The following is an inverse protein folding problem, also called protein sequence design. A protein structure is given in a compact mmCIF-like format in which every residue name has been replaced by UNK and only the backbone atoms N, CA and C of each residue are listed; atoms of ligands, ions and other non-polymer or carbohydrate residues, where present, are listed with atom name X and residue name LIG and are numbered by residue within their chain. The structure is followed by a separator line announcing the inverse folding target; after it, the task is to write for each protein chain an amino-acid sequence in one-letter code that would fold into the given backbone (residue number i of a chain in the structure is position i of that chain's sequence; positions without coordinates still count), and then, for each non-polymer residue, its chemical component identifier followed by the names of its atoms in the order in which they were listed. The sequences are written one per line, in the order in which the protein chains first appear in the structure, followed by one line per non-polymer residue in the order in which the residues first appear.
data_IF_341788271198
#
_entry.id   IF_341788271198
#
_cell.length_a   1.000
_cell.length_b   1.000
_cell.length_c   1.000
_cell.angle_alpha   90.00
_cell.angle_beta   90.00
_cell.angle_gamma   90.00
#
_symmetry.space_group_name_H-M   'P 1'
#
loop_
_entity.id
_entity.type
_entity.pdbx_description
1 polymer ?
#
# COMPACT_ATOMS: atom_id res chain seq x y z
N UNK A 1 11.18 -8.83 23.06
CA UNK A 1 10.15 -9.69 23.37
C UNK A 1 9.26 -9.15 24.39
N UNK A 2 10.13 -8.84 25.51
CA UNK A 2 9.24 -8.68 26.84
C UNK A 2 7.94 -7.73 27.02
N UNK A 3 7.67 -7.20 26.09
CA UNK A 3 6.56 -6.27 25.69
C UNK A 3 5.40 -6.63 25.06
N UNK A 4 5.29 -8.04 24.10
CA UNK A 4 4.45 -8.58 23.78
C UNK A 4 3.26 -8.99 24.29
N UNK A 5 3.43 -9.20 25.66
CA UNK A 5 2.49 -9.54 26.76
C UNK A 5 1.58 -8.20 27.24
N UNK A 6 1.85 -7.26 27.32
CA UNK A 6 1.83 -6.08 27.67
C UNK A 6 0.88 -5.45 27.06
N UNK A 7 -0.80 -5.50 27.42
CA UNK A 7 -2.04 -4.46 27.13
C UNK A 7 -2.08 -3.82 26.91
N UNK A 8 -2.22 -3.21 25.31
CA UNK A 8 -1.57 -1.77 24.45
C UNK A 8 -3.07 -1.04 24.32
N UNK A 9 -3.34 0.00 25.02
CA UNK A 9 -4.73 0.87 24.71
C UNK A 9 -4.39 1.37 23.11
N UNK A 10 -4.94 0.79 22.62
CA UNK A 10 -5.19 0.65 20.55
C UNK A 10 -6.01 0.34 20.14
N UNK A 11 -6.44 0.83 19.00
CA UNK A 11 -7.70 0.05 18.30
C UNK A 11 -6.88 0.17 16.85
N UNK A 12 -7.34 -1.48 16.48
CA UNK A 12 -6.82 -1.83 15.00
C UNK A 12 -7.68 -1.34 14.24
N UNK A 13 -7.03 -0.67 12.95
CA UNK A 13 -7.70 -1.04 11.68
C UNK A 13 -7.45 -1.21 10.44
N UNK A 14 -8.23 -2.17 9.01
CA UNK A 14 -7.33 -2.10 8.30
C UNK A 14 -8.09 -1.55 7.02
N UNK A 15 -7.21 -1.10 6.18
CA UNK A 15 -7.85 -0.67 4.66
C UNK A 15 -7.18 -2.32 3.79
N UNK A 16 -8.11 -2.24 2.52
CA UNK A 16 -8.03 -3.32 1.83
C UNK A 16 -8.71 -3.26 0.86
N UNK A 17 -7.87 -3.86 -0.84
CA UNK A 17 -8.71 -3.73 -1.93
C UNK A 17 -10.05 -4.73 -1.76
N UNK A 18 -10.61 -5.37 -0.68
CA UNK A 18 -11.43 -6.36 -0.66
C UNK A 18 -12.94 -5.76 -1.31
N UNK A 19 -13.59 -6.62 -1.86
CA UNK A 19 -14.92 -6.31 -2.72
C UNK A 19 -15.75 -6.02 -1.58
N UNK A 20 -16.62 -4.43 -2.12
CA UNK A 20 -17.21 -3.81 -1.01
C UNK A 20 -19.16 -4.15 -1.25
N UNK A 21 -18.68 -5.36 -2.92
CA UNK A 21 -20.19 -5.99 -2.45
C UNK A 21 -20.35 -7.06 -2.45
N UNK A 22 -19.31 -8.03 -1.53
CA UNK A 22 -19.25 -9.23 -0.82
C UNK A 22 -18.84 -10.31 -1.62
N UNK A 23 -18.58 -10.38 -2.81
CA UNK A 23 -18.22 -10.58 -3.98
C UNK A 23 -16.28 -11.07 -3.78
N UNK A 24 -15.84 -11.41 -5.11
CA UNK A 24 -14.42 -11.76 -4.89
C UNK A 24 -13.46 -10.94 -5.85
N UNK A 25 -14.01 -10.19 -6.42
CA UNK A 25 -13.21 -8.76 -7.20
C UNK A 25 -12.21 -8.13 -5.82
N UNK A 26 -11.28 -8.62 -5.27
CA UNK A 26 -10.57 -8.23 -3.92
C UNK A 26 -9.77 -7.31 -4.32
N UNK A 27 -9.11 -6.67 -5.61
CA UNK A 27 -8.14 -5.84 -6.56
C UNK A 27 -8.68 -4.67 -6.63
N UNK A 28 -7.75 -4.13 -7.06
CA UNK A 28 -8.35 -2.29 -7.34
C UNK A 28 -7.49 -2.75 -9.40
N UNK A 29 -7.85 -2.04 -10.27
CA UNK A 29 -7.29 -2.14 -11.52
C UNK A 29 -6.52 -0.84 -11.75
N UNK A 30 -5.90 -0.63 -12.04
CA UNK A 30 -5.18 1.20 -12.57
C UNK A 30 -4.47 0.83 -14.25
N UNK A 31 -5.50 1.72 -14.57
CA UNK A 31 -5.58 1.93 -16.04
C UNK A 31 -3.87 2.95 -16.41
N UNK A 32 -3.21 2.65 -17.34
CA UNK A 32 -2.39 3.45 -18.06
C UNK A 32 -2.02 4.85 -17.32
N UNK A 33 -1.56 5.46 -16.77
CA UNK A 33 -1.49 7.03 -16.21
C UNK A 33 -2.39 7.39 -15.14
N UNK A 34 -3.01 6.38 -14.91
CA UNK A 34 -4.21 6.82 -13.74
C UNK A 34 -3.96 6.17 -12.15
N UNK A 35 -3.91 7.31 -11.74
CA UNK A 35 -3.66 6.99 -10.09
C UNK A 35 -5.18 6.54 -9.41
N UNK A 36 -5.09 5.65 -8.41
CA UNK A 36 -6.35 4.82 -7.36
C UNK A 36 -5.65 5.32 -5.91
N UNK A 37 -6.54 5.92 -5.26
CA UNK A 37 -6.20 6.14 -3.48
C UNK A 37 -6.83 4.72 -2.88
N UNK A 38 -5.50 4.54 -2.66
CA UNK A 38 -5.27 2.95 -1.56
C UNK A 38 -6.25 3.20 -0.27
N UNK A 39 -6.35 5.00 0.35
CA UNK A 39 -6.73 4.86 1.77
C UNK A 39 -6.68 6.60 1.99
N UNK A 40 -7.45 7.03 2.58
CA UNK A 40 -7.74 7.97 3.35
C UNK A 40 -7.26 7.49 5.28
N UNK A 41 -6.38 8.16 5.94
CA UNK A 41 -6.87 7.90 7.29
C UNK A 41 -6.74 9.29 8.20
N UNK A 42 -7.62 9.42 8.74
CA UNK A 42 -7.78 10.79 9.57
C UNK A 42 -7.63 10.36 11.17
N UNK A 43 -6.99 11.46 11.63
CA UNK A 43 -6.42 11.51 12.92
C UNK A 43 -5.24 10.72 13.13
N UNK A 44 -4.43 10.68 14.53
CA UNK A 44 -3.49 10.18 14.53
C UNK A 44 -3.12 8.27 14.59
N UNK A 45 -2.54 8.25 13.99
CA UNK A 45 -1.87 6.35 13.92
C UNK A 45 -0.79 6.13 13.61
N UNK A 46 -0.62 4.89 13.62
CA UNK A 46 0.84 4.25 12.74
C UNK A 46 0.45 3.18 12.01
N UNK A 47 1.07 3.03 11.24
CA UNK A 47 0.63 1.68 9.91
C UNK A 47 1.95 0.92 10.83
N UNK A 48 1.84 -0.13 10.93
CA UNK A 48 2.66 -1.29 11.15
C UNK A 48 2.87 -2.07 10.30
N UNK A 49 2.05 -1.94 9.65
CA UNK A 49 1.77 -3.32 8.38
C UNK A 49 1.14 -3.11 6.93
N UNK A 50 2.10 -3.37 5.67
CA UNK A 50 1.46 -3.32 4.38
C UNK A 50 1.84 -4.44 3.85
N UNK A 51 0.87 -4.48 3.27
CA UNK A 51 0.87 -5.89 2.29
C UNK A 51 0.71 -5.19 1.02
N UNK A 52 0.72 -5.94 0.10
CA UNK A 52 0.51 -5.76 -1.60
C UNK A 52 1.49 -6.91 -2.82
N UNK A 53 0.70 -7.15 -3.52
CA UNK A 53 0.76 -7.97 -4.66
C UNK A 53 0.52 -7.06 -5.73
N UNK A 54 0.78 -7.23 -7.11
CA UNK A 54 0.36 -6.82 -7.97
C UNK A 54 0.13 -7.35 -9.40
N UNK A 55 0.04 -7.28 -10.37
CA UNK A 55 -0.11 -8.20 -11.93
C UNK A 55 -0.33 -7.24 -12.92
N UNK A 56 0.51 -6.91 -13.90
CA UNK A 56 0.39 -6.67 -15.42
C UNK A 56 1.30 -7.37 -16.34
N UNK A 57 0.59 -7.58 -17.31
CA UNK A 57 1.24 -7.86 -19.12
C UNK A 57 2.56 -7.13 -19.28
N UNK A 58 2.84 -6.10 -18.64
CA UNK A 58 4.12 -5.59 -18.85
C UNK A 58 5.05 -5.69 -18.64
N UNK A 59 6.40 -5.50 -19.43
CA UNK A 59 7.63 -5.70 -19.02
C UNK A 59 7.72 -5.32 -17.68
N UNK A 60 8.67 -5.68 -16.53
CA UNK A 60 9.03 -5.08 -15.36
C UNK A 60 8.10 -4.10 -14.59
N UNK A 61 6.76 -4.03 -15.08
CA UNK A 61 5.74 -3.46 -14.61
C UNK A 61 6.00 -2.79 -12.84
N UNK A 62 6.50 -3.61 -12.28
CA UNK A 62 6.92 -3.62 -10.35
C UNK A 62 7.84 -2.03 -10.46
N UNK A 63 8.47 -1.54 -11.48
CA UNK A 63 8.87 -0.38 -11.91
C UNK A 63 8.63 0.69 -12.03
N UNK A 64 6.81 0.21 -12.62
CA UNK A 64 6.04 1.27 -14.05
C UNK A 64 5.07 1.57 -12.52
N UNK A 65 4.77 0.92 -11.34
CA UNK A 65 3.84 1.52 -10.50
C UNK A 65 4.44 2.30 -9.38
N UNK A 66 4.07 3.22 -9.08
CA UNK A 66 4.56 4.27 -7.88
C UNK A 66 3.86 4.49 -6.86
N UNK A 67 4.55 4.26 -5.72
CA UNK A 67 3.46 4.28 -4.27
C UNK A 67 4.30 5.53 -3.87
N UNK A 68 2.77 6.80 -3.15
CA UNK A 68 2.79 7.62 -2.70
C UNK A 68 2.13 8.06 -1.52
N UNK A 69 2.79 8.42 -0.29
CA UNK A 69 2.31 8.62 1.02
C UNK A 69 2.47 9.72 1.31
N UNK A 70 1.61 10.61 1.95
CA UNK A 70 1.49 11.86 2.76
C UNK A 70 1.33 11.84 3.85
N UNK A 71 1.79 12.55 4.90
CA UNK A 71 1.70 12.44 5.85
C UNK A 71 1.25 14.24 6.60
N UNK A 72 0.46 14.06 7.39
CA UNK A 72 -0.33 15.42 8.30
C UNK A 72 -0.67 16.37 7.26
N UNK A 73 -1.19 15.94 6.14
CA UNK A 73 -1.54 17.90 5.21
C UNK A 73 -0.55 17.82 4.22
N UNK A 74 0.99 17.67 4.42
CA UNK A 74 1.58 17.71 3.47
C UNK A 74 1.31 18.00 2.30
N UNK A 75 1.90 19.00 1.32
CA UNK A 75 1.81 19.17 0.09
C UNK A 75 2.32 18.44 -0.94
N UNK A 76 3.60 17.70 -0.73
CA UNK A 76 4.13 16.85 -1.36
C UNK A 76 4.71 15.13 -0.78
N UNK A 77 4.60 14.38 -1.00
CA UNK A 77 4.69 13.06 -0.67
C UNK A 77 5.84 13.20 0.11
N UNK A 78 6.02 12.29 1.30
CA UNK A 78 7.47 11.85 1.91
C UNK A 78 7.40 10.51 1.88
N UNK A 79 6.87 9.92 0.98
CA UNK A 79 7.47 8.27 0.43
C UNK A 79 6.88 8.34 -1.50
N UNK A 80 8.24 8.37 -2.68
CA UNK A 80 7.51 8.72 -3.44
C UNK A 80 8.16 7.66 -4.56
N UNK A 81 7.99 6.30 -4.34
CA UNK A 81 8.84 5.36 -4.89
C UNK A 81 8.36 4.28 -5.57
N UNK A 82 8.71 3.96 -6.65
CA UNK A 82 8.73 2.49 -7.34
C UNK A 82 8.08 1.47 -6.53
N UNK A 83 6.82 0.72 -6.56
CA UNK A 83 6.17 -0.41 -5.72
C UNK A 83 7.52 -1.36 -5.69
N UNK A 84 7.42 -1.71 -6.30
CA UNK A 84 8.93 -2.91 -6.64
C UNK A 84 10.19 -2.92 -5.71
N UNK A 85 10.70 -1.49 -5.54
CA UNK A 85 11.82 -0.78 -4.55
C UNK A 85 10.99 -0.56 -3.41
N UNK A 86 10.35 0.26 -3.05
CA UNK A 86 9.78 -0.01 -1.65
C UNK A 86 9.98 -1.16 -1.41
N UNK A 87 9.47 -2.06 -1.65
CA UNK A 87 9.88 -4.16 -1.13
C UNK A 87 10.96 -4.35 -1.26
N UNK A 88 11.99 -4.11 -1.88
CA UNK A 88 13.40 -4.60 -2.48
C UNK A 88 13.27 -5.48 -2.91
N UNK A 89 12.31 -5.25 -4.32
CA UNK A 89 12.19 -5.95 -5.78
C UNK A 89 13.20 -5.11 -6.70
N UNK A 90 14.42 -4.75 -6.61
CA UNK A 90 15.40 -3.74 -7.28
C UNK A 90 15.45 -4.01 -8.53
N UNK A 91 15.28 -5.13 -8.95
CA UNK A 91 15.13 -5.54 -10.90
C UNK A 91 13.96 -5.51 -11.42
N UNK A 92 12.78 -5.27 -11.30
CA UNK A 92 11.20 -5.60 -11.31
C UNK A 92 11.18 -6.37 -12.41
N UNK A 93 11.82 -7.57 -11.44
CA UNK A 93 11.68 -9.30 -12.17
C UNK A 93 10.96 -9.96 -11.23
N UNK A 94 9.96 -10.58 -11.64
CA UNK A 94 8.98 -11.65 -10.79
C UNK A 94 10.01 -12.91 -11.13
N UNK A 95 10.11 -13.59 -10.41
CA UNK A 95 10.22 -15.25 -10.35
C UNK A 95 9.56 -16.06 -11.23
#
# INVERSE_FOLDING_TARGET
MRSLARRRTCRTRRLSSFDHTGGNADFIVIQPGATAVLGEIAGAGCITHIWMTSTSQEAAYLRRLVLRMWWDGEATPSVEVPLGDFFGVGHAQTV
#
